data_IF_573211139662
#
_entry.id   IF_573211139662
#
_cell.length_a   1.000
_cell.length_b   1.000
_cell.length_c   1.000
_cell.angle_alpha   90.00
_cell.angle_beta   90.00
_cell.angle_gamma   90.00
#
_symmetry.space_group_name_H-M   'P 1'
#
loop_
_entity.id
_entity.type
_entity.pdbx_description
1 polymer ?
#
# COMPACT_ATOMS: atom_id res chain seq x y z
N UNK A 1 18.13 -13.91 12.12
CA UNK A 1 17.56 -15.23 11.85
C UNK A 1 19.28 -15.91 12.01
N UNK A 2 18.24 -17.14 12.34
CA UNK A 2 18.91 -18.34 12.59
C UNK A 2 18.92 -19.23 11.39
N UNK A 3 19.70 -19.81 10.52
CA UNK A 3 19.75 -20.53 9.43
C UNK A 3 19.83 -22.29 9.21
N UNK A 4 19.13 -23.15 8.37
CA UNK A 4 19.23 -24.35 8.94
C UNK A 4 19.57 -24.48 7.04
N UNK A 5 20.67 -25.38 6.78
CA UNK A 5 21.31 -26.13 5.66
C UNK A 5 20.76 -27.57 5.72
N UNK A 6 20.01 -27.61 4.38
CA UNK A 6 19.31 -29.06 4.06
C UNK A 6 19.58 -29.81 3.07
N UNK A 7 20.20 -30.82 3.02
CA UNK A 7 20.17 -31.78 1.72
C UNK A 7 19.67 -33.02 2.06
N UNK A 8 19.10 -33.35 1.16
CA UNK A 8 18.35 -34.85 0.87
C UNK A 8 19.51 -35.90 0.30
N UNK A 9 19.62 -37.31 0.96
CA UNK A 9 20.61 -38.06 0.86
C UNK A 9 19.60 -39.25 0.47
N UNK A 10 19.66 -39.74 -1.13
CA UNK A 10 19.13 -41.03 -1.29
C UNK A 10 19.89 -41.89 -1.66
N UNK A 11 19.86 -42.88 -1.07
CA UNK A 11 20.55 -44.23 -0.72
C UNK A 11 19.99 -45.59 -1.22
N UNK A 12 20.68 -46.28 -2.70
CA UNK A 12 19.78 -47.67 -3.00
C UNK A 12 20.29 -48.47 -2.04
N UNK A 13 19.68 -49.71 -3.03
CA UNK A 13 19.92 -51.34 -2.27
C UNK A 13 21.65 -51.95 -2.48
N UNK A 14 22.41 -50.83 -3.47
CA UNK A 14 23.59 -51.01 -3.45
C UNK A 14 24.11 -49.95 -2.98
N UNK A 15 25.31 -49.62 -1.97
CA UNK A 15 25.81 -48.63 -1.47
C UNK A 15 26.61 -47.70 -2.07
N UNK A 16 25.04 -47.02 -3.34
CA UNK A 16 25.41 -45.34 -4.28
C UNK A 16 24.19 -44.49 -3.15
N UNK A 17 24.51 -43.49 -3.04
CA UNK A 17 24.16 -42.85 -2.33
C UNK A 17 24.78 -41.31 -3.28
N UNK A 18 23.36 -40.39 -3.17
CA UNK A 18 23.05 -39.29 -4.41
C UNK A 18 22.38 -38.21 -3.22
N UNK A 19 23.44 -36.53 -3.42
CA UNK A 19 23.37 -35.92 -2.99
C UNK A 19 22.22 -34.72 -2.94
N UNK A 20 21.29 -34.20 -2.94
CA UNK A 20 20.78 -32.96 -3.32
C UNK A 20 21.52 -31.74 -3.00
N UNK A 21 21.50 -30.51 -3.90
CA UNK A 21 21.83 -29.28 -4.17
C UNK A 21 21.38 -28.67 -2.53
N UNK A 22 22.59 -28.21 -1.55
CA UNK A 22 21.92 -28.28 -0.32
C UNK A 22 20.90 -26.67 -0.19
N UNK A 23 20.07 -26.52 0.34
CA UNK A 23 18.84 -25.25 0.14
C UNK A 23 19.46 -24.89 1.92
N UNK A 24 19.11 -23.44 1.60
CA UNK A 24 19.13 -22.65 3.39
C UNK A 24 18.32 -22.40 3.30
N UNK A 25 17.32 -22.47 4.72
CA UNK A 25 16.01 -22.27 5.12
C UNK A 25 16.38 -20.85 6.39
N UNK A 26 16.14 -20.01 6.40
CA UNK A 26 16.38 -18.99 7.16
C UNK A 26 15.08 -18.88 7.97
N UNK A 27 15.16 -18.70 9.72
CA UNK A 27 13.99 -18.52 10.19
C UNK A 27 14.24 -17.09 11.06
N UNK A 28 13.23 -16.24 10.65
CA UNK A 28 12.71 -15.18 10.53
C UNK A 28 11.91 -14.81 11.72
N UNK A 29 12.38 -13.55 12.31
CA UNK A 29 11.10 -13.04 13.36
C UNK A 29 9.66 -12.55 12.77
N UNK A 30 8.55 -12.48 12.92
CA UNK A 30 7.33 -11.50 12.61
C UNK A 30 8.12 -10.28 11.91
N UNK A 31 8.92 -9.89 12.59
CA UNK A 31 9.24 -8.25 12.57
C UNK A 31 9.76 -8.05 11.29
N UNK A 32 11.41 -8.98 11.32
CA UNK A 32 12.14 -9.26 10.28
C UNK A 32 11.40 -9.35 8.78
N UNK A 33 9.92 -10.02 8.91
CA UNK A 33 8.94 -10.35 8.11
C UNK A 33 8.60 -9.55 7.40
N UNK A 34 7.52 -8.98 8.13
CA UNK A 34 7.36 -7.77 7.76
C UNK A 34 7.85 -6.43 7.14
N UNK A 35 8.98 -6.59 8.14
CA UNK A 35 10.07 -5.36 7.06
C UNK A 35 10.67 -5.96 5.84
N UNK A 36 10.64 -7.34 5.64
CA UNK A 36 11.37 -7.92 4.37
C UNK A 36 9.74 -7.59 3.32
N UNK A 37 8.46 -7.69 3.93
CA UNK A 37 7.66 -7.79 3.27
C UNK A 37 7.52 -6.05 2.43
N UNK A 38 7.63 -5.48 3.46
CA UNK A 38 7.94 -3.40 3.21
C UNK A 38 8.37 -3.58 2.06
N UNK A 39 10.16 -3.89 2.34
CA UNK A 39 11.17 -3.68 1.52
C UNK A 39 10.75 -4.07 -0.11
N UNK A 40 9.92 -5.37 -0.38
CA UNK A 40 9.54 -6.06 -1.45
C UNK A 40 8.29 -5.33 -2.15
N UNK A 41 7.53 -4.84 -1.31
CA UNK A 41 6.79 -3.39 -1.88
C UNK A 41 6.83 -2.39 -2.06
N UNK A 42 7.97 -2.15 -1.60
CA UNK A 42 8.87 -0.38 -1.86
C UNK A 42 9.45 -0.60 -3.34
N UNK A 43 10.34 -2.29 -3.72
CA UNK A 43 10.59 -2.48 -4.81
C UNK A 43 9.62 -2.56 -5.86
N UNK A 44 8.16 -2.84 -5.60
CA UNK A 44 7.20 -2.93 -6.71
C UNK A 44 6.87 -1.44 -7.11
N UNK A 45 6.74 -1.02 -5.93
CA UNK A 45 6.35 0.74 -6.39
C UNK A 45 7.55 1.35 -7.40
N UNK A 46 9.05 1.65 -6.73
CA UNK A 46 9.83 1.97 -7.55
C UNK A 46 9.84 1.46 -8.71
N UNK A 47 9.41 0.15 -9.24
CA UNK A 47 9.28 -0.38 -10.75
C UNK A 47 8.64 0.25 -11.32
N UNK A 48 7.20 0.72 -10.72
CA UNK A 48 6.10 0.73 -11.01
C UNK A 48 6.29 2.87 -11.84
N UNK A 49 6.86 3.29 -10.77
CA UNK A 49 7.13 4.94 -10.85
C UNK A 49 8.27 4.86 -11.80
N UNK A 50 9.00 3.93 -12.57
CA UNK A 50 10.41 3.78 -13.26
C UNK A 50 9.16 3.66 -14.78
N UNK A 51 8.38 2.71 -14.69
CA UNK A 51 7.88 2.25 -15.98
C UNK A 51 6.62 3.46 -16.02
N UNK A 52 6.41 4.14 -15.38
CA UNK A 52 5.07 5.57 -15.83
C UNK A 52 6.25 6.10 -15.86
N UNK A 53 7.46 6.44 -15.77
CA UNK A 53 8.77 8.07 -16.33
C UNK A 53 8.77 7.29 -17.53
N UNK A 54 9.28 5.88 -18.06
CA UNK A 54 9.64 5.55 -19.25
C UNK A 54 8.64 5.96 -20.16
N UNK A 55 7.13 5.53 -19.91
CA UNK A 55 5.61 5.70 -20.64
C UNK A 55 5.71 6.98 -21.08
N UNK A 56 5.65 8.14 -20.06
CA UNK A 56 5.92 9.27 -20.41
C UNK A 56 7.02 10.04 -21.11
N UNK A 57 8.01 9.62 -20.82
CA UNK A 57 9.23 9.51 -21.93
C UNK A 57 8.51 9.62 -23.28
N UNK A 58 8.20 8.06 -23.70
CA UNK A 58 7.83 7.45 -24.76
C UNK A 58 6.34 8.25 -25.15
N UNK A 59 5.78 8.63 -24.74
CA UNK A 59 4.43 9.83 -25.07
C UNK A 59 5.03 11.00 -25.34
N UNK A 60 5.70 11.51 -24.84
CA UNK A 60 6.82 12.88 -25.16
C UNK A 60 7.09 12.74 -26.73
N UNK A 61 7.79 11.88 -26.92
CA UNK A 61 8.56 11.63 -28.43
C UNK A 61 7.36 11.41 -29.64
N UNK A 62 6.55 10.26 -28.96
CA UNK A 62 5.84 10.03 -29.91
C UNK A 62 4.79 11.38 -30.21
N UNK A 63 4.36 12.17 -28.95
CA UNK A 63 3.98 13.38 -29.26
C UNK A 63 4.92 14.48 -30.32
N UNK A 64 6.33 14.38 -29.56
CA UNK A 64 6.67 15.52 -30.94
C UNK A 64 6.67 15.45 -32.23
N UNK A 65 6.49 13.86 -32.45
CA UNK A 65 6.47 13.34 -33.75
C UNK A 65 4.53 13.79 -34.49
N UNK A 66 4.18 13.45 -33.87
CA UNK A 66 2.64 13.69 -33.98
C UNK A 66 2.39 15.40 -34.50
N UNK A 67 3.10 16.37 -33.91
CA UNK A 67 3.15 17.62 -34.07
C UNK A 67 3.65 17.82 -35.10
N UNK A 68 4.99 17.36 -35.24
CA UNK A 68 5.79 17.81 -37.14
C UNK A 68 4.86 17.28 -38.15
N UNK A 69 4.09 16.28 -38.07
CA UNK A 69 3.26 15.74 -38.81
C UNK A 69 2.08 16.80 -39.48
N UNK A 70 2.19 17.21 -38.54
CA UNK A 70 0.32 18.18 -38.02
C UNK A 70 0.87 19.56 -39.11
N UNK A 71 1.59 19.76 -38.35
CA UNK A 71 2.25 20.82 -38.70
C UNK A 71 2.78 21.62 -39.97
N UNK A 72 3.93 20.83 -40.00
CA UNK A 72 5.19 21.16 -41.41
C UNK A 72 4.91 20.04 -42.48
N UNK A 73 4.13 18.50 -42.41
CA UNK A 73 4.10 18.01 -43.07
C UNK A 73 5.20 17.36 -43.78
N UNK A 74 6.47 17.29 -43.15
CA UNK A 74 7.24 16.89 -43.82
C UNK A 74 8.55 16.28 -42.92
N UNK A 75 9.04 15.05 -43.16
CA UNK A 75 9.18 14.13 -42.68
C UNK A 75 11.07 14.36 -43.10
N UNK A 76 11.70 14.26 -41.71
CA UNK A 76 13.28 14.19 -42.04
C UNK A 76 13.93 13.41 -40.92
N UNK A 77 15.22 13.00 -40.75
CA UNK A 77 15.96 11.94 -40.30
C UNK A 77 15.32 12.32 -38.61
N UNK A 78 15.50 13.01 -37.98
CA UNK A 78 15.06 13.73 -36.84
C UNK A 78 14.21 12.82 -36.28
N UNK A 79 12.64 12.96 -37.04
CA UNK A 79 11.29 12.63 -36.63
C UNK A 79 11.56 10.71 -36.94
N UNK A 80 12.43 9.99 -37.42
CA UNK A 80 12.62 8.87 -37.76
C UNK A 80 13.74 8.10 -36.45
N UNK A 81 14.41 9.57 -36.05
CA UNK A 81 14.87 9.07 -34.95
C UNK A 81 14.37 9.02 -33.44
N UNK A 82 13.73 9.90 -33.43
CA UNK A 82 12.69 10.15 -32.36
C UNK A 82 11.69 8.80 -32.49
N UNK A 83 10.76 8.53 -33.26
CA UNK A 83 10.10 7.66 -33.64
C UNK A 83 10.83 5.67 -32.82
N UNK A 84 12.54 6.25 -33.47
CA UNK A 84 12.82 4.92 -33.10
C UNK A 84 13.48 4.97 -31.59
N UNK A 85 13.74 5.76 -30.67
CA UNK A 85 13.92 6.35 -29.50
C UNK A 85 12.83 5.72 -29.08
N UNK A 86 11.39 6.32 -28.99
CA UNK A 86 9.74 5.54 -28.50
C UNK A 86 10.15 4.50 -28.30
N UNK A 87 10.16 3.81 -29.52
CA UNK A 87 10.16 2.09 -29.80
C UNK A 87 10.38 1.85 -29.40
N UNK A 88 12.08 2.09 -28.64
CA UNK A 88 12.91 1.53 -27.55
C UNK A 88 12.58 1.54 -26.28
N UNK A 89 12.25 2.81 -25.73
CA UNK A 89 11.96 3.17 -24.73
C UNK A 89 10.41 2.18 -24.32
N UNK A 90 9.65 1.83 -25.14
CA UNK A 90 8.34 1.61 -25.15
C UNK A 90 8.34 -0.49 -24.49
N UNK A 91 9.61 -0.76 -25.82
CA UNK A 91 10.39 -2.08 -25.52
C UNK A 91 10.76 -2.12 -23.84
N UNK A 92 11.42 -1.08 -23.08
CA UNK A 92 11.72 -1.28 -21.58
C UNK A 92 10.58 -0.56 -20.88
N UNK A 93 9.77 -0.09 -21.37
CA UNK A 93 8.06 -0.59 -20.40
C UNK A 93 7.73 -1.75 -20.26
N UNK A 94 7.51 -2.51 -21.49
CA UNK A 94 7.45 -3.96 -21.31
C UNK A 94 8.05 -4.80 -20.42
N UNK A 95 9.51 -4.69 -20.63
CA UNK A 95 10.32 -5.56 -20.05
C UNK A 95 10.17 -5.39 -18.51
N UNK A 96 10.33 -4.03 -17.90
CA UNK A 96 9.74 -3.98 -16.38
C UNK A 96 8.94 -3.97 -15.89
N UNK A 97 7.46 -4.12 -16.91
CA UNK A 97 6.50 -4.70 -16.53
C UNK A 97 5.93 -5.85 -16.64
N UNK A 98 6.47 -6.96 -17.32
CA UNK A 98 6.21 -7.69 -17.70
C UNK A 98 7.28 -9.44 -18.34
N UNK A 99 7.88 -8.86 -18.54
CA UNK A 99 9.03 -9.74 -19.30
C UNK A 99 10.64 -9.96 -18.53
N UNK A 100 10.75 -9.40 -17.47
CA UNK A 100 11.67 -9.26 -17.31
C UNK A 100 11.96 -10.45 -15.73
N UNK A 101 12.57 -11.20 -15.27
CA UNK A 101 12.53 -11.69 -13.97
C UNK A 101 12.55 -11.17 -12.88
N UNK A 102 12.91 -9.68 -13.07
CA UNK A 102 12.70 -8.65 -11.76
C UNK A 102 11.67 -7.16 -12.36
N UNK A 103 10.77 -7.99 -13.31
CA UNK A 103 9.54 -7.15 -13.49
C UNK A 103 8.71 -7.08 -12.55
N UNK A 104 8.00 -6.08 -12.46
CA UNK A 104 6.54 -6.22 -11.46
C UNK A 104 5.55 -7.39 -11.12
N UNK A 105 5.72 -7.76 -12.63
CA UNK A 105 4.81 -8.90 -12.62
C UNK A 105 5.47 -10.01 -11.84
N UNK A 106 6.58 -10.38 -12.23
CA UNK A 106 7.29 -11.32 -11.55
C UNK A 106 7.53 -10.96 -9.52
N UNK A 107 7.93 -9.96 -9.28
CA UNK A 107 7.85 -9.41 -8.43
C UNK A 107 6.76 -9.89 -7.65
N UNK A 108 5.65 -8.97 -7.79
CA UNK A 108 4.13 -9.44 -7.29
C UNK A 108 3.76 -11.15 -7.04
N UNK A 109 4.14 -12.18 -8.01
CA UNK A 109 4.28 -13.46 -8.19
C UNK A 109 4.89 -13.62 -7.11
N UNK A 110 6.12 -13.27 -6.48
CA UNK A 110 6.41 -13.66 -5.92
C UNK A 110 6.72 -13.83 -4.27
N UNK A 111 5.77 -12.56 -4.49
CA UNK A 111 5.58 -12.19 -3.08
C UNK A 111 4.44 -12.60 -2.68
N UNK A 112 3.30 -13.04 -3.23
CA UNK A 112 1.84 -14.03 -3.36
C UNK A 112 2.70 -15.18 -3.33
N UNK A 113 3.03 -15.55 -3.71
CA UNK A 113 3.83 -17.25 -3.33
C UNK A 113 4.23 -17.35 -2.35
N UNK A 114 5.41 -16.20 -1.46
CA UNK A 114 5.80 -16.25 -0.42
C UNK A 114 5.15 -16.23 0.99
N UNK A 115 3.88 -15.12 0.70
CA UNK A 115 2.83 -14.85 1.77
C UNK A 115 2.01 -16.84 1.71
N UNK A 116 1.71 -17.28 1.06
CA UNK A 116 1.36 -18.56 0.77
C UNK A 116 1.63 -19.56 1.22
N UNK A 117 3.01 -19.97 0.78
CA UNK A 117 4.08 -20.57 1.51
C UNK A 117 4.45 -20.53 2.91
N UNK A 118 4.71 -19.17 2.97
CA UNK A 118 5.27 -18.91 4.76
C UNK A 118 3.48 -18.69 5.75
N UNK A 119 2.32 -19.08 4.83
CA UNK A 119 1.16 -18.99 5.97
C UNK A 119 0.88 -17.85 6.64
N UNK A 120 1.32 -16.48 6.13
CA UNK A 120 1.21 -15.56 6.80
C UNK A 120 -0.26 -15.00 6.33
N UNK A 121 -1.10 -14.93 7.40
CA UNK A 121 -2.11 -14.09 7.63
C UNK A 121 -2.20 -12.56 7.00
N UNK A 122 -2.38 -12.38 5.63
CA UNK A 122 -2.56 -10.74 5.53
C UNK A 122 -3.51 -10.70 3.91
N UNK A 123 -4.78 -10.90 4.57
CA UNK A 123 -5.56 -10.95 3.14
C UNK A 123 -5.44 -9.80 2.38
N UNK A 124 -5.69 -8.66 2.88
CA UNK A 124 -5.82 -7.34 2.61
C UNK A 124 -4.27 -7.25 1.81
N UNK A 125 -3.18 -7.50 1.68
CA UNK A 125 -1.75 -7.72 1.12
C UNK A 125 -1.77 -8.51 -0.36
N UNK A 126 -2.59 -9.97 -0.23
CA UNK A 126 -3.29 -10.82 -1.17
C UNK A 126 -4.00 -10.11 -1.89
N UNK A 127 -4.88 -9.69 -1.72
CA UNK A 127 -6.07 -9.02 -2.47
C UNK A 127 -5.50 -7.79 -3.12
N UNK A 128 -5.04 -7.18 -2.78
CA UNK A 128 -3.97 -5.27 -2.98
C UNK A 128 -2.72 -6.73 -4.21
N UNK A 129 -2.25 -6.71 -3.79
CA UNK A 129 -1.17 -7.77 -4.84
C UNK A 129 -2.11 -8.21 -6.12
N UNK A 130 -3.07 -9.02 -5.90
CA UNK A 130 -4.17 -9.23 -7.12
C UNK A 130 -4.64 -8.25 -7.96
N UNK A 131 -5.03 -7.63 -7.33
CA UNK A 131 -5.46 -6.19 -7.87
C UNK A 131 -4.88 -5.49 -8.92
N UNK A 132 -3.38 -5.62 -8.28
CA UNK A 132 -2.12 -5.05 -9.23
C UNK A 132 -1.86 -6.04 -10.05
N UNK A 133 -2.03 -7.00 -9.82
CA UNK A 133 -1.66 -8.00 -10.75
C UNK A 133 -2.45 -8.35 -11.59
N UNK A 134 -3.61 -8.05 -11.56
CA UNK A 134 -4.46 -8.26 -12.43
C UNK A 134 -4.39 -6.74 -13.93
N UNK A 135 -4.38 -5.67 -13.28
CA UNK A 135 -3.95 -4.48 -13.92
C UNK A 135 -2.71 -4.56 -14.48
N UNK A 136 -1.63 -5.22 -14.25
CA UNK A 136 -0.37 -4.61 -15.02
C UNK A 136 -0.69 -6.23 -15.89
N UNK A 137 -1.33 -7.76 -16.09
CA UNK A 137 -1.63 -8.16 -17.21
C UNK A 137 -2.66 -7.60 -17.66
N UNK A 138 -3.14 -6.77 -17.98
CA UNK A 138 -4.23 -6.07 -18.84
C UNK A 138 -3.32 -5.13 -19.55
N UNK A 139 -2.47 -4.35 -18.53
CA UNK A 139 -1.77 -3.57 -19.45
C UNK A 139 -0.60 -4.60 -20.65
N UNK A 140 -0.05 -5.21 -20.05
CA UNK A 140 0.77 -6.17 -20.53
C UNK A 140 0.40 -6.72 -21.48
N UNK A 141 -0.99 -6.98 -21.80
CA UNK A 141 -1.47 -8.52 -22.35
C UNK A 141 -2.30 -7.52 -23.84
N UNK A 142 -2.56 -6.34 -23.39
CA UNK A 142 -3.60 -5.16 -24.61
C UNK A 142 -2.59 -4.42 -24.87
N UNK A 143 -2.47 -3.28 -23.88
CA UNK A 143 -2.01 -2.20 -24.37
C UNK A 143 -0.70 -2.29 -24.83
N UNK A 144 0.46 -2.94 -24.40
CA UNK A 144 1.94 -2.64 -24.74
C UNK A 144 2.11 -3.40 -26.60
N UNK A 145 1.15 -4.60 -26.20
CA UNK A 145 1.50 -4.91 -27.58
C UNK A 145 1.15 -4.62 -28.75
N UNK A 146 -0.36 -3.91 -28.47
CA UNK A 146 -0.87 -3.05 -29.65
C UNK A 146 0.19 -1.47 -30.23
N UNK A 147 0.44 -0.51 -28.97
CA UNK A 147 1.48 0.39 -29.09
C UNK A 147 3.01 -0.22 -29.67
N UNK A 148 3.23 -1.05 -29.21
CA UNK A 148 4.69 -1.55 -29.52
C UNK A 148 4.36 -1.96 -31.46
N UNK A 149 3.60 -2.58 -32.13
CA UNK A 149 3.28 -2.92 -32.83
C UNK A 149 2.38 -1.46 -33.92
N UNK A 150 2.42 -0.59 -33.26
CA UNK A 150 1.82 0.86 -34.22
C UNK A 150 3.30 1.10 -34.10
N UNK A 151 3.98 1.11 -32.95
CA UNK A 151 5.40 2.36 -33.33
C UNK A 151 5.88 1.54 -34.01
N UNK A 152 6.48 0.42 -34.48
CA UNK A 152 6.85 -0.53 -35.52
C UNK A 152 6.60 -0.41 -36.94
N UNK A 153 5.24 -0.04 -36.80
CA UNK A 153 4.62 -0.02 -38.09
C UNK A 153 5.05 1.13 -38.93
N UNK A 154 5.07 2.05 -37.92
CA UNK A 154 5.19 3.62 -37.91
C UNK A 154 6.35 4.11 -38.42
N UNK A 155 7.44 3.40 -37.30
CA UNK A 155 8.65 3.56 -37.76
C UNK A 155 9.35 2.90 -39.60
N UNK A 156 8.84 1.72 -39.70
CA UNK A 156 8.74 1.19 -41.02
C UNK A 156 8.53 1.71 -42.02
N UNK A 157 7.30 2.62 -41.75
CA UNK A 157 6.65 2.97 -43.11
C UNK A 157 7.46 4.71 -43.33
N UNK A 158 7.96 5.36 -42.07
CA UNK A 158 8.13 6.60 -42.13
C UNK A 158 10.05 6.13 -43.07
N UNK A 159 11.25 5.08 -42.22
CA UNK A 159 11.97 4.96 -42.68
C UNK A 159 12.00 4.41 -44.20
N UNK A 160 11.24 4.10 -44.79
CA UNK A 160 10.80 3.36 -46.35
C UNK A 160 10.73 4.56 -46.75
N UNK A 161 9.80 5.59 -46.70
CA UNK A 161 9.25 7.12 -47.10
C UNK A 161 10.79 7.81 -47.73
N UNK A 162 11.41 7.68 -46.14
CA UNK A 162 12.81 8.29 -46.35
C UNK A 162 14.18 7.90 -47.39
N UNK A 163 14.08 6.57 -47.65
CA UNK A 163 14.60 6.47 -48.17
C UNK A 163 14.58 6.38 -49.86
N UNK A 164 12.73 5.96 -49.90
CA UNK A 164 12.80 6.00 -51.40
C UNK A 164 12.95 7.32 -52.38
N UNK A 165 13.55 8.11 -52.05
CA UNK A 165 14.18 9.68 -52.57
C UNK A 165 12.59 10.41 -52.49
N UNK A 166 11.68 10.03 -51.58
CA UNK A 166 10.69 11.27 -52.01
C UNK A 166 10.54 12.62 -51.50
N UNK A 167 9.56 13.79 -52.00
CA UNK A 167 9.66 14.96 -51.37
C UNK A 167 9.73 15.15 -49.87
N UNK A 168 10.07 14.49 -49.42
CA UNK A 168 10.24 13.94 -47.63
C UNK A 168 9.05 14.21 -47.24
N UNK A 169 7.67 13.52 -48.09
CA UNK A 169 6.04 13.75 -47.51
C UNK A 169 5.96 12.81 -46.53
N UNK A 170 5.48 13.15 -45.49
CA UNK A 170 4.81 11.56 -44.60
C UNK A 170 3.78 11.25 -45.48
N UNK A 171 3.92 9.34 -45.45
CA UNK A 171 3.13 8.40 -45.57
C UNK A 171 1.51 8.70 -45.09
N UNK A 172 0.71 8.88 -45.61
CA UNK A 172 -1.00 8.83 -44.92
C UNK A 172 -1.37 7.74 -43.64
N UNK A 173 -0.52 6.68 -44.31
CA UNK A 173 -0.74 5.04 -42.78
C UNK A 173 0.29 6.20 -42.00
N UNK A 174 0.77 6.46 -42.08
CA UNK A 174 1.97 7.05 -40.36
C UNK A 174 0.94 8.04 -39.41
N UNK A 175 0.21 8.57 -40.29
CA UNK A 175 -0.69 9.84 -39.52
C UNK A 175 -1.76 8.37 -38.83
N UNK A 176 -2.66 7.44 -39.80
CA UNK A 176 -3.00 6.71 -39.39
C UNK A 176 -3.61 5.55 -38.21
N UNK A 177 -1.80 5.82 -37.94
CA UNK A 177 -1.10 4.92 -36.74
C UNK A 177 -1.05 5.28 -35.73
N UNK A 178 -0.40 6.64 -35.88
CA UNK A 178 0.51 7.49 -34.94
C UNK A 178 -0.27 7.90 -33.70
N UNK A 179 -1.77 8.66 -34.13
CA UNK A 179 -2.86 8.98 -33.21
C UNK A 179 -3.23 7.75 -32.35
N UNK A 180 -4.00 6.32 -32.61
CA UNK A 180 -4.59 5.53 -31.83
C UNK A 180 -3.02 4.91 -31.17
N UNK A 181 -1.69 5.05 -31.03
CA UNK A 181 -0.91 4.71 -30.52
C UNK A 181 -0.53 5.97 -29.52
N UNK A 182 -0.69 6.72 -29.45
CA UNK A 182 -0.26 8.11 -29.10
C UNK A 182 -1.69 7.94 -27.89
N UNK A 183 -2.94 7.66 -28.00
CA UNK A 183 -3.78 7.29 -27.29
C UNK A 183 -3.89 6.39 -26.29
N UNK A 184 -3.12 5.37 -26.46
CA UNK A 184 -3.48 4.15 -26.24
C UNK A 184 -2.44 4.47 -24.76
N UNK A 185 -1.34 5.03 -25.29
CA UNK A 185 -0.07 5.17 -24.13
C UNK A 185 -0.63 6.53 -23.40
N UNK A 186 -1.44 7.04 -23.60
CA UNK A 186 -1.95 8.32 -22.59
C UNK A 186 -2.85 7.33 -21.62
N UNK A 187 -3.66 6.41 -21.84
CA UNK A 187 -4.31 4.92 -21.27
C UNK A 187 -3.76 4.76 -20.38
N UNK A 188 -1.97 4.03 -20.86
CA UNK A 188 -1.42 3.61 -20.08
C UNK A 188 -1.04 4.01 -19.19
N UNK A 189 -0.59 5.34 -19.21
CA UNK A 189 0.24 6.25 -18.12
C UNK A 189 -0.87 6.78 -17.27
N UNK A 190 -3.06 6.87 -17.47
CA UNK A 190 -3.41 7.45 -16.77
C UNK A 190 -3.90 6.00 -15.99
N UNK A 191 -3.58 4.41 -16.16
CA UNK A 191 -3.70 3.35 -15.44
C UNK A 191 -2.51 3.53 -14.66
N UNK A 192 -1.06 3.78 -14.75
CA UNK A 192 0.17 3.47 -14.18
C UNK A 192 -0.27 4.45 -12.88
N UNK A 193 -0.61 5.59 -13.18
CA UNK A 193 -0.53 7.10 -12.26
C UNK A 193 -1.76 6.66 -11.47
N UNK A 194 -3.29 5.86 -11.77
CA UNK A 194 -3.82 5.20 -10.72
C UNK A 194 -3.33 4.38 -9.74
N UNK A 195 -2.85 3.88 -10.28
CA UNK A 195 -1.97 2.21 -9.69
C UNK A 195 -0.70 3.09 -8.14
N UNK A 196 -0.05 3.70 -8.94
CA UNK A 196 0.77 4.37 -8.47
C UNK A 196 0.34 5.23 -7.10
N UNK A 197 -1.02 5.75 -7.31
CA UNK A 197 -1.32 6.95 -6.25
C UNK A 197 -2.18 5.89 -5.11
N UNK A 198 -2.67 4.37 -5.80
CA UNK A 198 -3.49 3.97 -4.69
C UNK A 198 -2.35 3.07 -3.73
N UNK A 199 -1.36 2.39 -4.39
CA UNK A 199 -0.65 1.51 -4.00
C UNK A 199 0.31 2.54 -2.65
N UNK A 200 1.37 4.33 -3.21
CA UNK A 200 1.55 4.66 -2.48
C UNK A 200 0.64 5.01 -1.40
N UNK A 201 -0.38 5.72 -1.60
CA UNK A 201 -0.84 6.10 -0.30
C UNK A 201 -1.25 4.87 0.96
N UNK A 202 -1.38 3.75 -0.05
CA UNK A 202 -1.65 2.56 0.75
C UNK A 202 -0.27 2.05 1.89
N UNK A 203 0.76 2.19 1.15
CA UNK A 203 1.96 2.28 1.90
C UNK A 203 2.08 2.94 3.42
N UNK A 204 1.86 4.47 2.76
CA UNK A 204 1.75 5.31 3.91
C UNK A 204 0.84 4.95 5.19
N UNK A 205 -0.44 4.67 5.38
CA UNK A 205 -1.19 3.85 6.87
C UNK A 205 -0.24 2.77 6.77
N UNK A 206 -0.05 1.65 6.60
CA UNK A 206 0.94 0.87 6.37
C UNK A 206 1.65 1.18 7.88
N UNK A 207 3.01 2.20 7.12
CA UNK A 207 4.39 2.62 7.86
C UNK A 207 3.40 3.28 9.15
N UNK A 208 2.23 3.86 9.27
CA UNK A 208 1.28 4.12 10.57
C UNK A 208 0.89 2.86 11.56
N UNK A 209 0.41 1.81 11.07
CA UNK A 209 0.48 0.45 11.56
C UNK A 209 1.44 0.01 12.24
N UNK A 210 2.44 -0.08 11.21
CA UNK A 210 3.82 -0.80 12.37
C UNK A 210 4.40 -0.06 13.06
N UNK A 211 4.53 1.27 12.94
CA UNK A 211 4.91 2.26 13.89
C UNK A 211 4.11 1.80 15.15
N UNK A 212 2.83 1.72 15.52
CA UNK A 212 1.90 1.38 16.37
C UNK A 212 2.36 0.30 16.91
N UNK A 213 2.33 -0.73 16.13
CA UNK A 213 2.87 -2.31 16.48
C UNK A 213 4.09 -2.17 17.06
N UNK A 214 5.06 -1.77 16.62
CA UNK A 214 6.29 -1.43 17.04
C UNK A 214 6.76 -0.90 18.16
N UNK A 215 5.82 0.25 18.74
CA UNK A 215 5.45 0.77 19.86
C UNK A 215 5.04 0.19 21.15
N UNK A 216 3.65 -0.48 20.21
CA UNK A 216 2.89 -1.52 21.46
C UNK A 216 3.81 -2.46 21.89
N UNK A 217 4.84 -3.12 20.94
CA UNK A 217 5.89 -4.27 21.55
C UNK A 217 6.92 -3.76 22.34
N UNK A 218 7.16 -2.44 22.61
CA UNK A 218 8.15 -1.89 23.22
C UNK A 218 7.13 -1.50 24.54
N UNK A 219 5.72 -1.39 24.82
CA UNK A 219 5.29 -0.75 25.65
C UNK A 219 4.72 -2.06 26.78
N UNK A 220 4.29 -3.06 25.88
CA UNK A 220 4.86 -4.74 26.57
C UNK A 220 6.14 -5.18 26.91
N UNK A 221 7.15 -4.63 26.30
CA UNK A 221 8.56 -4.88 27.01
C UNK A 221 8.93 -4.18 28.57
N UNK A 222 8.32 -2.57 28.41
CA UNK A 222 8.38 -1.54 29.65
C UNK A 222 7.43 -2.50 30.62
N UNK A 223 6.31 -2.87 30.06
CA UNK A 223 5.36 -3.59 31.39
C UNK A 223 5.68 -4.95 31.93
N UNK A 224 6.45 -5.43 30.85
CA UNK A 224 7.23 -6.77 31.28
C UNK A 224 8.05 -6.37 32.12
N UNK A 225 9.15 -5.95 32.59
CA UNK A 225 10.12 -5.44 33.43
C UNK A 225 9.56 -4.59 34.28
N UNK A 226 8.35 -3.52 34.10
CA UNK A 226 7.85 -3.31 35.21
C UNK A 226 7.41 -3.98 36.27
N UNK A 227 6.95 -5.29 35.71
CA UNK A 227 6.25 -6.24 36.81
C UNK A 227 7.32 -6.87 37.28
N UNK A 228 8.10 -7.44 37.03
CA UNK A 228 9.45 -8.06 37.21
C UNK A 228 9.96 -6.91 38.35
N UNK A 229 10.32 -5.41 38.34
CA UNK A 229 10.68 -4.59 39.56
C UNK A 229 9.51 -4.58 40.58
N UNK A 230 8.18 -4.74 40.23
CA UNK A 230 7.23 -4.77 41.56
C UNK A 230 7.56 -5.82 41.99
N UNK A 231 7.77 -7.19 41.63
CA UNK A 231 7.74 -8.25 42.81
C UNK A 231 9.48 -8.12 43.98
N UNK A 232 10.66 -7.33 42.98
CA UNK A 232 11.42 -7.00 43.69
C UNK A 232 11.72 -5.75 44.85
N UNK A 233 10.66 -5.31 44.90
CA UNK A 233 10.18 -3.62 45.54
C UNK A 233 9.20 -3.55 46.29
N UNK A 234 8.53 -4.86 46.60
CA UNK A 234 7.03 -4.97 47.39
C UNK A 234 7.43 -4.33 48.87
N UNK A 235 6.68 -3.18 49.05
CA UNK A 235 6.41 -2.95 50.28
C UNK A 235 7.64 -1.77 50.73
N UNK A 236 8.34 -1.79 49.44
CA UNK A 236 9.52 -0.55 49.28
C UNK A 236 8.76 1.06 49.39
N UNK A 237 9.42 1.86 50.08
CA UNK A 237 8.67 3.22 48.93
C UNK A 237 10.38 4.03 48.19
N UNK A 238 9.76 4.88 47.55
CA UNK A 238 11.21 5.50 46.90
C UNK A 238 12.24 5.47 47.34
N UNK A 239 12.27 6.15 48.59
CA UNK A 239 13.52 6.02 49.47
C UNK A 239 14.39 4.69 49.66
N UNK A 240 13.78 3.78 49.96
CA UNK A 240 14.16 2.15 50.48
C UNK A 240 14.99 1.49 49.65
N UNK A 241 14.61 1.94 47.95
CA UNK A 241 15.06 1.26 46.88
C UNK A 241 16.55 1.10 47.12
N UNK A 242 17.16 -0.32 46.86
CA UNK A 242 18.26 -0.58 46.39
C UNK A 242 18.68 0.49 45.12
N UNK A 243 20.01 0.97 45.22
CA UNK A 243 20.33 1.47 44.11
C UNK A 243 20.66 0.85 42.60
N UNK A 244 20.26 -0.27 42.29
CA UNK A 244 20.19 -0.92 41.30
C UNK A 244 18.61 -0.94 41.11
N UNK A 245 17.98 -1.31 42.01
CA UNK A 245 16.74 -0.80 42.07
C UNK A 245 16.00 0.97 41.25
N UNK A 246 16.60 1.68 41.86
CA UNK A 246 16.61 2.92 41.60
C UNK A 246 17.17 3.36 39.98
N UNK A 247 18.18 2.73 39.66
CA UNK A 247 18.46 2.78 38.40
C UNK A 247 17.45 2.31 37.41
N UNK A 248 16.97 0.42 37.40
CA UNK A 248 15.58 0.46 36.94
C UNK A 248 14.67 1.07 36.51
N UNK A 249 14.06 1.72 37.89
CA UNK A 249 13.16 2.89 38.03
C UNK A 249 13.06 3.78 37.16
N UNK A 250 14.50 4.38 36.74
CA UNK A 250 14.43 6.09 36.07
C UNK A 250 14.86 5.14 34.60
N UNK A 251 15.32 3.81 34.00
CA UNK A 251 15.35 3.74 32.82
C UNK A 251 14.06 3.34 32.61
N UNK A 252 13.18 2.88 33.30
CA UNK A 252 11.60 2.65 32.78
C UNK A 252 10.71 3.95 32.65
N UNK A 253 11.16 4.61 33.38
CA UNK A 253 10.21 6.33 33.50
C UNK A 253 10.37 6.71 32.45
N UNK A 254 12.32 6.70 31.85
CA UNK A 254 13.17 7.11 30.69
C UNK A 254 12.32 6.56 29.75
N UNK A 255 11.96 5.15 29.59
CA UNK A 255 11.72 4.57 28.21
C UNK A 255 10.19 4.77 28.00
N UNK A 256 9.16 4.62 28.93
CA UNK A 256 7.75 5.17 29.13
C UNK A 256 7.86 6.68 28.53
N UNK A 257 8.74 8.00 28.99
CA UNK A 257 8.52 9.10 28.52
C UNK A 257 8.77 8.89 27.23
N UNK A 258 9.91 8.46 26.51
CA UNK A 258 10.10 9.04 24.96
C UNK A 258 9.18 7.69 24.06
N UNK A 259 8.38 6.44 24.47
CA UNK A 259 7.26 6.23 23.93
C UNK A 259 6.04 7.02 23.99
N UNK A 260 5.94 7.54 24.78
CA UNK A 260 4.96 9.02 24.92
C UNK A 260 5.29 9.89 23.54
N UNK A 261 6.64 10.20 23.39
CA UNK A 261 7.03 11.34 22.44
C UNK A 261 6.45 10.51 20.93
N UNK A 262 7.29 9.46 21.18
CA UNK A 262 7.52 8.89 19.26
C UNK A 262 5.89 9.17 19.12
N UNK A 263 4.88 8.64 19.95
CA UNK A 263 3.67 8.72 19.65
C UNK A 263 2.95 9.55 19.41
N UNK A 264 3.09 10.99 20.27
CA UNK A 264 2.87 12.87 19.88
C UNK A 264 3.38 12.31 18.54
N UNK A 265 4.61 12.40 18.05
CA UNK A 265 4.78 12.75 16.67
C UNK A 265 4.16 12.01 15.70
N UNK A 266 4.32 10.68 15.96
CA UNK A 266 3.67 9.90 14.81
C UNK A 266 1.90 10.81 14.50
N UNK A 267 1.03 10.62 15.60
CA UNK A 267 0.16 11.57 15.65
C UNK A 267 -0.06 12.82 14.87
N UNK A 268 0.96 13.39 15.19
CA UNK A 268 0.79 14.44 14.17
C UNK A 268 1.76 14.59 12.99
N UNK A 269 2.30 13.50 12.61
CA UNK A 269 2.58 13.20 11.14
C UNK A 269 1.43 12.78 10.67
N UNK A 270 0.29 11.82 11.24
CA UNK A 270 -1.18 11.58 10.81
C UNK A 270 -1.83 12.65 10.70
N UNK A 271 -1.97 13.40 11.27
CA UNK A 271 -3.27 14.68 11.07
C UNK A 271 -2.28 15.47 10.19
N UNK A 272 -1.27 15.81 9.57
CA UNK A 272 -0.73 16.48 8.35
C UNK A 272 -0.99 15.73 6.99
N UNK A 273 -1.30 14.49 7.37
CA UNK A 273 -1.42 13.21 6.06
C UNK A 273 -2.69 13.36 6.10
N UNK A 274 -3.85 13.49 7.16
CA UNK A 274 -5.05 13.16 7.05
C UNK A 274 -5.16 14.96 6.44
N UNK A 275 -4.76 15.94 6.92
CA UNK A 275 -5.39 16.92 5.84
C UNK A 275 -4.92 17.20 4.38
N UNK A 276 -3.50 16.78 4.04
CA UNK A 276 -3.33 16.66 2.83
C UNK A 276 -4.55 15.68 1.53
N UNK A 277 -4.88 14.64 2.72
CA UNK A 277 -6.02 13.84 1.92
C UNK A 277 -6.91 13.99 1.79
N UNK A 278 -7.64 15.07 2.53
CA UNK A 278 -9.03 15.65 2.61
C UNK A 278 -9.35 15.64 1.02
N UNK A 279 -8.40 16.63 0.17
CA UNK A 279 -9.17 16.92 -0.95
C UNK A 279 -9.03 15.35 -2.61
N UNK A 280 -8.06 14.85 -1.91
CA UNK A 280 -7.38 13.76 -3.35
C UNK A 280 -8.13 12.36 -2.83
N UNK A 281 -8.65 11.91 -1.31
CA UNK A 281 -9.05 10.48 -0.95
C UNK A 281 -9.49 11.03 0.32
N UNK A 282 -10.69 11.33 0.40
CA UNK A 282 -11.27 11.30 1.49
C UNK A 282 -11.82 10.10 2.72
N UNK A 283 -11.68 8.80 1.80
CA UNK A 283 -12.26 8.03 2.78
C UNK A 283 -10.60 7.49 3.35
N UNK A 284 -9.55 7.98 2.85
CA UNK A 284 -8.38 7.82 3.78
C UNK A 284 -8.09 8.92 4.64
N UNK A 285 -9.01 9.77 4.42
CA UNK A 285 -8.69 10.99 5.37
C UNK A 285 -9.47 10.32 6.30
N UNK A 286 -10.64 10.19 5.98
CA UNK A 286 -11.71 9.19 6.91
C UNK A 286 -10.90 8.37 8.20
N UNK A 287 -10.52 6.94 7.59
CA UNK A 287 -9.55 6.28 8.21
C UNK A 287 -8.52 6.94 9.21
N UNK A 288 -7.74 7.91 8.89
CA UNK A 288 -6.72 8.68 9.68
C UNK A 288 -7.67 9.28 10.94
N UNK A 289 -8.56 9.95 10.47
CA UNK A 289 -9.27 10.83 10.70
C UNK A 289 -10.19 9.59 12.57
N UNK A 290 -10.58 8.42 11.86
CA UNK A 290 -11.39 7.76 13.28
C UNK A 290 -9.96 6.81 13.86
N UNK A 291 -8.68 6.64 13.51
CA UNK A 291 -7.28 6.41 14.02
C UNK A 291 -6.92 7.71 15.14
N UNK A 292 -6.88 9.01 14.56
CA UNK A 292 -6.71 9.78 15.46
C UNK A 292 -7.61 10.42 16.71
N UNK A 293 -9.20 10.40 16.57
CA UNK A 293 -9.69 10.49 17.33
C UNK A 293 -10.17 8.63 18.09
N UNK A 294 -9.74 7.73 17.90
CA UNK A 294 -9.55 6.29 18.98
C UNK A 294 -8.83 6.63 20.07
N UNK A 295 -7.18 7.43 19.34
CA UNK A 295 -6.39 7.49 20.05
C UNK A 295 -6.53 8.80 21.17
N UNK A 296 -7.11 9.82 20.63
CA UNK A 296 -7.55 11.32 21.36
C UNK A 296 -8.55 10.68 22.50
N UNK A 297 -9.65 9.54 22.17
CA UNK A 297 -10.54 9.53 23.30
C UNK A 297 -10.03 8.56 24.44
N UNK A 298 -8.89 7.53 24.04
CA UNK A 298 -8.38 7.11 25.03
C UNK A 298 -7.19 7.42 25.67
N UNK A 299 -7.26 8.78 25.15
CA UNK A 299 -6.04 9.63 25.98
C UNK A 299 -4.50 9.12 26.16
N UNK A 300 -4.10 8.15 25.32
CA UNK A 300 -2.96 7.28 24.77
C UNK A 300 -1.87 8.07 25.61
N UNK A 301 -1.42 9.31 24.87
CA UNK A 301 -0.74 10.01 25.33
C UNK A 301 -0.03 10.60 26.48
N UNK A 302 -1.64 10.49 26.82
CA UNK A 302 -1.90 11.49 28.15
C UNK A 302 -1.69 9.90 29.33
N UNK A 303 -2.12 9.16 29.05
CA UNK A 303 -1.94 8.00 29.74
C UNK A 303 -0.42 7.14 29.62
N UNK A 304 -0.07 7.19 28.74
CA UNK A 304 1.40 7.34 28.87
C UNK A 304 2.26 7.85 29.41
N UNK A 305 1.96 9.42 29.94
CA UNK A 305 2.77 10.56 30.65
C UNK A 305 2.20 10.36 31.45
N UNK A 306 1.14 9.93 32.25
CA UNK A 306 0.58 9.13 33.83
C UNK A 306 1.64 7.73 34.25
N UNK A 307 2.00 7.05 33.26
CA UNK A 307 2.35 5.68 33.45
C UNK A 307 3.71 6.24 34.01
N UNK A 308 4.58 7.04 33.43
CA UNK A 308 5.92 7.50 33.65
C UNK A 308 6.14 8.21 35.05
N UNK A 309 4.99 9.04 35.22
CA UNK A 309 4.72 9.66 36.77
C UNK A 309 4.33 8.56 37.67
N UNK A 310 3.48 7.82 37.46
CA UNK A 310 3.79 6.76 38.14
C UNK A 310 4.59 5.95 38.63
N UNK A 311 5.58 5.15 37.54
CA UNK A 311 6.99 4.92 37.65
C UNK A 311 7.61 5.54 38.33
N UNK A 312 7.86 7.28 37.73
CA UNK A 312 8.43 8.01 39.30
C UNK A 312 8.49 7.76 40.59
N UNK A 313 7.31 7.80 40.89
CA UNK A 313 6.63 7.85 42.25
C UNK A 313 6.56 6.95 42.97
N UNK A 314 7.42 5.38 42.06
CA UNK A 314 7.30 3.79 42.92
C UNK A 314 5.83 3.81 43.09
N UNK A 315 4.82 3.79 41.97
CA UNK A 315 3.27 3.27 41.99
C UNK A 315 3.51 2.21 41.27
N UNK A 316 4.43 1.69 41.47
CA UNK A 316 4.40 0.21 40.14
C UNK A 316 2.94 -0.07 39.76
N UNK A 317 2.40 -0.17 41.02
CA UNK A 317 0.58 -1.52 40.54
C UNK A 317 -0.13 -0.48 39.57
N UNK A 318 -0.21 1.00 39.96
CA UNK A 318 -0.69 2.06 39.36
C UNK A 318 -0.22 1.83 37.74
N UNK A 319 0.94 1.89 37.83
CA UNK A 319 1.56 2.16 36.24
C UNK A 319 1.38 1.00 35.42
N UNK A 320 1.08 -0.42 36.29
CA UNK A 320 1.04 -1.37 35.28
C UNK A 320 -0.36 -0.97 34.98
N UNK A 321 -1.23 -0.68 35.63
CA UNK A 321 -2.60 -0.97 35.26
C UNK A 321 -3.14 0.19 33.59
N UNK A 322 -2.13 1.27 34.31
CA UNK A 322 -2.07 2.13 32.76
C UNK A 322 -1.40 1.32 31.72
N UNK A 323 -0.53 0.73 32.05
CA UNK A 323 0.61 -0.21 30.87
C UNK A 323 -0.43 -1.37 29.79
N UNK A 324 -1.54 -2.02 31.11
CA UNK A 324 -2.51 -3.00 30.15
C UNK A 324 -3.10 -1.99 29.40
N UNK A 325 -4.08 -0.97 29.81
CA UNK A 325 -5.14 -0.03 29.27
C UNK A 325 -3.85 0.16 28.01
N UNK A 326 -2.94 0.52 28.26
CA UNK A 326 -2.18 1.07 26.57
C UNK A 326 -1.99 0.13 25.59
N UNK A 327 -1.90 -1.16 26.14
CA UNK A 327 -1.51 -2.17 25.35
C UNK A 327 -3.17 -2.21 24.71
N UNK A 328 -3.88 -2.65 25.67
CA UNK A 328 -5.64 -2.57 24.46
C UNK A 328 -5.52 -1.33 23.82
N UNK A 329 -5.19 -0.26 24.04
CA UNK A 329 -6.05 0.62 23.57
C UNK A 329 -4.98 0.96 22.15
N UNK A 330 -3.27 1.03 21.95
CA UNK A 330 -2.79 0.07 20.98
C UNK A 330 -2.92 -0.49 20.16
N UNK A 331 -3.12 -1.95 20.69
CA UNK A 331 -4.16 -2.42 19.49
C UNK A 331 -5.31 -2.16 18.80
N UNK A 332 -6.19 -1.39 19.89
CA UNK A 332 -7.07 -1.12 18.97
C UNK A 332 -6.98 -0.10 17.81
N UNK A 333 -5.71 1.11 18.11
CA UNK A 333 -5.17 1.39 16.94
C UNK A 333 -4.75 1.23 15.68
N UNK A 334 -4.20 -0.21 15.96
CA UNK A 334 -3.63 -1.20 15.25
C UNK A 334 -4.75 -1.47 14.20
N UNK A 335 -5.56 -1.62 14.94
CA UNK A 335 -7.19 -2.57 13.97
C UNK A 335 -7.46 -1.43 13.21
N UNK A 336 -7.78 -0.50 13.53
CA UNK A 336 -8.58 0.68 13.12
C UNK A 336 -7.12 1.17 11.71
N UNK A 337 -6.24 1.19 12.00
CA UNK A 337 -5.40 1.21 10.62
C UNK A 337 -5.05 0.18 9.83
N UNK A 338 -5.40 -0.97 10.15
CA UNK A 338 -5.23 -2.07 9.41
C UNK A 338 -6.17 -2.50 8.61
N UNK A 339 -7.40 -2.68 9.10
CA UNK A 339 -8.66 -3.11 8.68
C UNK A 339 -9.60 -2.06 8.11
N UNK A 340 -8.75 -1.16 7.18
CA UNK A 340 -9.64 0.16 6.69
C UNK A 340 -11.01 -0.13 5.69
N UNK A 341 -10.50 -1.05 4.86
CA UNK A 341 -11.70 -1.44 3.63
C UNK A 341 -12.74 -2.46 4.89
N UNK A 342 -12.41 -3.04 5.62
CA UNK A 342 -13.72 -3.89 6.31
C UNK A 342 -14.21 -3.23 6.68
N UNK A 343 -13.96 -2.20 7.57
CA UNK A 343 -14.15 -0.55 8.16
C UNK A 343 -15.41 0.05 7.44
N UNK A 344 -14.77 -0.21 5.87
CA UNK A 344 -15.41 0.87 4.56
C UNK A 344 -16.88 0.13 4.54
N UNK A 345 -16.66 -1.53 4.07
CA UNK A 345 -17.44 -1.98 3.64
C UNK A 345 -18.80 -2.33 4.99
N UNK A 346 -18.03 -2.16 5.97
CA UNK A 346 -19.35 -2.09 7.47
C UNK A 346 -20.10 -0.84 7.10
N UNK A 347 -19.31 0.58 7.03
CA UNK A 347 -20.00 1.69 6.86
C UNK A 347 -21.14 1.86 5.72
N UNK A 348 -20.43 0.92 4.48
CA UNK A 348 -21.35 1.56 3.40
C UNK A 348 -22.44 0.11 3.43
N UNK A 349 -22.44 -0.83 4.28
CA UNK A 349 -23.51 -1.69 4.30
C UNK A 349 -24.50 -1.09 5.26
N UNK A 350 -23.88 -0.40 6.49
CA UNK A 350 -24.43 0.28 6.99
C UNK A 350 -25.50 1.85 6.71
N UNK A 351 -25.08 2.25 5.74
CA UNK A 351 -25.56 3.32 4.35
C UNK A 351 -26.53 2.98 3.88
N UNK A 352 -26.14 1.94 3.23
CA UNK A 352 -27.26 0.90 2.16
C UNK A 352 -28.34 0.49 3.19
N UNK A 353 -27.99 -0.36 4.61
CA UNK A 353 -29.17 -0.44 5.12
C UNK A 353 -30.40 1.03 5.58
N UNK A 354 -29.78 1.95 5.96
CA UNK A 354 -30.15 2.87 6.37
C UNK A 354 -30.78 4.08 4.96
N UNK A 355 -30.63 3.48 3.71
CA UNK A 355 -31.20 4.06 2.95
C UNK A 355 -32.42 3.03 2.40
N UNK A 356 -31.96 1.78 2.67
CA UNK A 356 -33.04 0.96 2.41
C UNK A 356 -34.26 1.18 3.19
N UNK A 357 -34.36 1.59 4.24
CA UNK A 357 -35.10 1.95 5.53
C UNK A 357 -35.59 3.36 5.46
N UNK A 358 -35.13 4.22 5.03
CA UNK A 358 -35.36 5.79 4.03
C UNK A 358 -36.53 5.45 3.29
N UNK A 359 -36.55 4.60 2.11
CA UNK A 359 -37.34 3.72 0.69
C UNK A 359 -38.55 3.35 1.39
N UNK A 360 -38.59 2.68 2.31
CA UNK A 360 -39.27 1.72 2.77
C UNK A 360 -39.91 2.36 3.58
N UNK A 361 -39.49 3.91 4.28
CA UNK A 361 -40.31 4.72 4.94
C UNK A 361 -41.00 6.02 4.16
N UNK A 362 -40.43 6.14 2.95
CA UNK A 362 -40.94 6.57 1.61
C UNK A 362 -42.51 5.89 0.83
N UNK A 363 -42.17 5.03 0.78
CA UNK A 363 -43.08 3.73 0.03
C UNK A 363 -44.19 3.69 1.38
N UNK A 364 -44.48 3.50 2.11
CA UNK A 364 -45.36 3.60 3.49
C UNK A 364 -46.38 4.86 3.43
N UNK A 365 -45.47 5.88 3.42
CA UNK A 365 -45.88 7.14 3.60
C UNK A 365 -47.10 7.39 1.89
N UNK A 366 -46.37 7.09 0.71
CA UNK A 366 -46.72 6.49 -0.51
C UNK A 366 -48.05 6.00 -0.46
N UNK A 367 -48.59 4.71 0.29
CA UNK A 367 -49.66 3.79 0.39
C UNK A 367 -50.76 5.03 1.28
N UNK A 368 -50.36 5.16 2.27
CA UNK A 368 -50.87 6.26 3.49
C UNK A 368 -52.32 7.25 2.68
N UNK A 369 -51.13 8.02 1.67
CA UNK A 369 -51.30 9.38 0.93
C UNK A 369 -51.99 8.38 -0.38
N UNK A 370 -52.33 7.76 -1.14
CA UNK A 370 -53.05 7.03 -1.53
C UNK A 370 -54.78 6.59 -1.12
N UNK A 371 -54.42 5.79 -0.23
CA UNK A 371 -55.31 5.14 0.60
C UNK A 371 -56.44 6.45 1.35
N UNK A 372 -55.64 7.49 1.26
CA UNK A 372 -56.56 9.07 2.01
C UNK A 372 -57.17 9.75 1.10
N UNK A 373 -56.50 9.26 -0.45
CA UNK A 373 -56.74 10.00 -1.54
C UNK A 373 -58.24 9.44 -1.98
N UNK A 374 -58.42 7.59 -1.90
CA UNK A 374 -59.22 6.85 -2.80
C UNK A 374 -60.47 7.16 -1.24
N UNK A 375 -60.07 7.23 0.18
CA UNK A 375 -61.44 7.57 1.11
C UNK A 375 -62.20 8.96 1.10
N UNK A 376 -61.38 9.98 0.48
CA UNK A 376 -61.46 11.43 0.14
C UNK A 376 -62.61 11.29 -1.05
N UNK A 377 -62.13 10.41 -2.38
CA UNK A 377 -62.82 9.91 -3.41
C UNK A 377 -63.88 9.29 -3.05
N UNK A 378 -64.23 8.27 -2.15
CA UNK A 378 -65.62 8.17 -1.81
C UNK A 378 -66.66 8.86 -0.48
N UNK A 379 -65.86 9.82 -0.25
CA UNK A 379 -66.67 10.59 1.04
C UNK A 379 -67.61 12.02 0.34
N UNK A 380 -66.68 11.62 -1.47
CA UNK A 380 -66.87 13.46 -2.06
C UNK A 380 -68.36 13.24 -3.29
N UNK A 381 -68.82 11.51 -3.03
CA UNK A 381 -70.25 11.33 -3.92
C UNK A 381 -71.23 10.79 -2.80
#
# INVERSE_FOLDING_TARGET
GAWLELQVAAEDFVPQSAESVARRISIITPDELEDRLAQRQATILGRLAEALRLEQDARTQTRAVAIQLEEAGRLAAVEVDQLQSAELTQRQVAQLLADQPDSVRALIAALLNELENNRVDSPEVQRRMQELSAAIETIASRHLPEIQGGLTTTLKAARSALQSHGDGRWPGSVAESLGPVGARQDEVIAMLEQLLGQLSQWDSYRRFAREVSRLRREQDEVRERTNQLRLDTLAQTRRDLEPDQRAELRRLVEQQSELARRLDRMLGRMETMRDELQTSDPLAAATLADALDTARRAAVSGQMRESSRELEANRIGQATELQEQLDQDLGELIDVLSNRREHELDRIARQLDDAAGELKSLQGHQRDIAGQMEAAGQNAD
#
